data_IF_628963133778
#
_entry.id   IF_628963133778
#
_cell.length_a   1.000
_cell.length_b   1.000
_cell.length_c   1.000
_cell.angle_alpha   90.00
_cell.angle_beta   90.00
_cell.angle_gamma   90.00
#
_symmetry.space_group_name_H-M   'P 1'
#
loop_
_entity.id
_entity.type
_entity.pdbx_description
1 polymer ?
#
# COMPACT_ATOMS: atom_id res chain seq x y z
N UNK A 1 -16.60 5.62 -9.33
CA UNK A 1 -15.60 6.07 -9.20
C UNK A 1 -15.07 5.51 -8.36
N UNK A 2 -14.69 4.39 -9.02
CA UNK A 2 -13.80 3.04 -8.16
C UNK A 2 -12.48 3.30 -7.84
N UNK A 3 -11.72 4.03 -7.06
CA UNK A 3 -10.54 4.62 -7.41
C UNK A 3 -9.84 3.59 -6.70
N UNK A 4 -10.29 2.78 -5.96
CA UNK A 4 -8.98 1.74 -4.92
C UNK A 4 -9.42 0.65 -5.80
N UNK A 5 -10.42 0.15 -6.55
CA UNK A 5 -10.31 -0.78 -7.30
C UNK A 5 -9.49 -1.69 -8.44
N UNK A 6 -8.89 -0.44 -9.17
CA UNK A 6 -7.89 -0.72 -10.25
C UNK A 6 -6.25 -1.08 -9.32
N UNK A 7 -5.80 -1.94 -10.47
CA UNK A 7 -4.28 -2.75 -9.51
C UNK A 7 -3.58 -1.43 -9.19
N UNK A 8 -3.37 -0.33 -9.80
CA UNK A 8 -2.61 0.60 -9.08
C UNK A 8 -3.02 1.19 -8.18
N UNK A 9 -4.49 1.19 -7.69
CA UNK A 9 -5.64 2.06 -6.99
C UNK A 9 -5.17 0.92 -5.48
N UNK A 10 -5.16 -0.21 -5.28
CA UNK A 10 -5.26 -1.01 -4.48
C UNK A 10 -3.88 -1.43 -4.16
N UNK A 11 -2.95 -1.07 -5.07
CA UNK A 11 -1.46 -1.05 -4.10
C UNK A 11 -1.43 0.64 -3.39
N UNK A 12 -1.71 1.16 -3.43
CA UNK A 12 -2.17 3.09 -2.73
C UNK A 12 -2.96 2.30 -1.62
N UNK A 13 -3.63 1.57 -1.80
CA UNK A 13 -4.34 1.06 -0.55
C UNK A 13 -3.54 0.40 0.58
N UNK A 14 -2.70 -0.67 -0.16
CA UNK A 14 -2.17 -1.63 0.49
C UNK A 14 -0.57 -0.60 0.71
N UNK A 15 0.26 0.19 0.27
CA UNK A 15 1.03 1.21 1.05
C UNK A 15 0.68 2.03 2.33
N UNK A 16 -0.76 2.75 2.28
CA UNK A 16 -1.86 3.43 3.15
C UNK A 16 -2.08 2.09 4.56
N UNK A 17 -2.28 1.12 4.02
CA UNK A 17 -2.43 0.08 5.57
C UNK A 17 -1.64 -0.14 5.88
N UNK A 18 -0.38 -0.34 5.23
CA UNK A 18 0.91 -1.27 5.81
C UNK A 18 1.87 0.40 6.86
N UNK A 19 1.85 1.75 6.65
CA UNK A 19 2.10 3.08 7.34
C UNK A 19 1.40 2.82 8.21
N UNK A 20 0.17 2.87 7.83
CA UNK A 20 -1.24 2.79 9.28
C UNK A 20 -0.79 1.71 10.41
N UNK A 21 -0.26 0.57 9.79
CA UNK A 21 -0.26 -0.26 10.72
C UNK A 21 1.29 -0.37 11.68
N UNK A 22 1.83 0.02 10.46
CA UNK A 22 3.69 0.69 11.11
C UNK A 22 3.46 1.58 12.18
N UNK A 23 2.85 2.36 11.94
CA UNK A 23 2.76 4.00 13.15
C UNK A 23 1.84 3.53 14.52
N UNK A 24 0.88 2.37 13.91
CA UNK A 24 0.01 1.89 15.47
C UNK A 24 1.49 1.19 16.76
N UNK A 25 2.10 0.12 15.19
CA UNK A 25 2.66 -0.32 16.33
C UNK A 25 3.99 0.27 17.19
N UNK A 26 4.60 0.83 16.18
CA UNK A 26 5.26 2.19 16.92
C UNK A 26 4.74 2.80 18.11
N UNK A 27 3.86 3.75 18.03
CA UNK A 27 2.78 4.03 19.29
C UNK A 27 2.33 2.73 20.52
N UNK A 28 1.77 1.73 19.93
CA UNK A 28 1.67 0.99 20.97
C UNK A 28 2.40 -0.25 21.68
N UNK A 29 3.39 0.11 20.73
CA UNK A 29 4.73 -0.99 21.22
C UNK A 29 5.41 -0.81 22.52
N UNK A 30 5.28 0.21 23.18
CA UNK A 30 6.15 0.56 24.19
C UNK A 30 6.75 -0.14 25.18
N UNK A 31 5.60 -0.83 25.20
CA UNK A 31 5.85 -2.36 26.23
C UNK A 31 7.07 -3.36 26.15
N UNK A 32 7.68 -3.41 24.88
CA UNK A 32 8.93 -4.16 24.21
C UNK A 32 10.11 -3.56 24.58
N UNK A 33 10.88 -4.44 24.66
CA UNK A 33 12.69 -3.77 24.71
C UNK A 33 12.69 -3.18 23.81
N UNK A 34 13.79 -2.05 23.82
CA UNK A 34 14.07 -1.01 22.73
C UNK A 34 14.92 -2.25 21.43
N UNK A 35 15.97 -3.19 21.74
CA UNK A 35 15.75 -3.94 20.25
C UNK A 35 15.18 -4.81 19.48
N UNK A 36 13.94 -5.55 20.26
CA UNK A 36 13.01 -6.02 19.83
C UNK A 36 12.25 -4.74 19.21
N UNK A 37 11.81 -3.94 19.82
CA UNK A 37 10.89 -2.88 18.62
C UNK A 37 11.81 -2.50 17.72
N UNK A 38 13.02 -1.88 17.15
CA UNK A 38 13.45 -1.29 16.85
C UNK A 38 13.77 -2.68 15.72
N UNK A 39 13.66 -4.21 15.89
CA UNK A 39 13.49 -4.89 14.94
C UNK A 39 12.25 -5.36 14.13
N UNK A 40 11.37 -5.01 15.05
CA UNK A 40 9.80 -4.90 14.01
C UNK A 40 9.43 -3.83 13.35
N UNK A 41 10.13 -2.59 13.66
CA UNK A 41 9.68 -1.56 13.16
C UNK A 41 11.18 -1.44 11.79
N UNK A 42 12.15 -2.31 12.00
CA UNK A 42 13.02 -1.71 10.90
C UNK A 42 12.56 -2.82 9.61
N UNK A 43 12.13 -4.18 10.29
CA UNK A 43 11.25 -5.19 8.94
C UNK A 43 9.71 -4.62 8.44
N UNK A 44 9.35 -3.85 9.24
CA UNK A 44 7.63 -3.04 8.78
C UNK A 44 8.32 -1.76 7.87
N UNK A 45 9.01 -1.14 8.22
CA UNK A 45 9.67 0.07 7.32
C UNK A 45 10.45 -0.33 6.21
N UNK A 46 11.40 -1.08 6.35
CA UNK A 46 11.61 -1.85 4.92
C UNK A 46 10.75 -2.70 4.05
N UNK A 47 9.67 -3.24 4.32
CA UNK A 47 8.32 -3.62 4.05
C UNK A 47 7.99 -2.74 3.11
N UNK A 48 7.47 -1.54 3.85
CA UNK A 48 6.67 -0.13 3.33
C UNK A 48 7.86 0.15 2.26
N UNK A 49 9.18 0.43 2.42
CA UNK A 49 9.84 0.92 1.40
C UNK A 49 9.79 -0.07 0.21
N UNK A 50 9.92 -1.37 0.28
CA UNK A 50 9.53 -1.59 -0.84
C UNK A 50 8.38 -1.55 -2.16
N UNK A 51 7.35 -1.47 -0.70
CA UNK A 51 6.18 -1.33 -1.38
C UNK A 51 5.53 0.17 -2.36
N UNK A 52 6.51 0.94 -1.39
CA UNK A 52 6.83 2.58 -2.23
C UNK A 52 7.66 2.68 -3.65
N UNK A 53 8.87 2.19 -3.33
CA UNK A 53 9.21 1.58 -4.27
C UNK A 53 8.68 1.33 -5.66
N UNK A 54 8.41 -0.05 -5.60
CA UNK A 54 7.37 -0.87 -6.54
C UNK A 54 6.25 -0.22 -7.04
N UNK A 55 5.39 0.70 -5.98
CA UNK A 55 4.56 1.57 -6.67
C UNK A 55 5.32 2.54 -7.55
N UNK A 56 6.17 3.28 -7.44
CA UNK A 56 6.88 4.42 -7.92
C UNK A 56 7.70 4.25 -9.48
N UNK A 57 8.48 2.40 -8.95
CA UNK A 57 8.85 2.24 -10.62
C UNK A 57 8.51 1.70 -11.42
N UNK A 58 7.33 0.17 -11.06
CA UNK A 58 6.81 -0.79 -11.51
C UNK A 58 5.33 -0.43 -12.05
N UNK A 59 4.10 0.55 -10.98
CA UNK A 59 2.94 0.68 -11.48
C UNK A 59 2.75 2.10 -10.76
N UNK A 60 3.46 2.79 -11.69
CA UNK A 60 3.49 4.14 -11.92
C UNK A 60 2.01 5.03 -11.70
N UNK A 61 0.92 5.13 -10.54
CA UNK A 61 -0.55 5.12 -10.70
C UNK A 61 -0.83 7.46 -11.07
N UNK A 62 0.48 7.92 -11.04
CA UNK A 62 0.77 9.36 -11.26
C UNK A 62 0.92 9.60 -12.86
N UNK A 63 1.31 8.81 -13.40
CA UNK A 63 1.35 8.71 -14.84
C UNK A 63 0.14 8.43 -15.69
N UNK A 64 -1.18 8.42 -14.94
CA UNK A 64 -2.44 8.40 -15.28
C UNK A 64 -2.84 9.74 -15.31
N UNK A 65 -2.62 9.95 -16.60
CA UNK A 65 -2.82 11.44 -17.15
C UNK A 65 -4.17 12.50 -17.34
N UNK A 66 -4.22 13.13 -16.54
CA UNK A 66 -5.26 14.20 -16.88
C UNK A 66 -5.17 14.30 -18.55
N UNK A 67 -6.12 14.53 -19.25
CA UNK A 67 -7.73 14.26 -18.82
C UNK A 67 -8.42 13.40 -19.45
N UNK A 68 -8.31 11.99 -19.36
CA UNK A 68 -8.69 10.97 -19.75
C UNK A 68 -8.60 9.79 -19.22
N UNK A 69 -9.60 10.14 -17.50
CA UNK A 69 -10.21 8.96 -16.97
C UNK A 69 -10.54 7.66 -17.57
N UNK A 70 -10.02 6.27 -17.53
CA UNK A 70 -10.60 4.67 -18.16
C UNK A 70 -12.08 4.66 -17.65
N UNK A 71 -12.98 5.51 -18.07
CA UNK A 71 -14.64 4.92 -17.94
C UNK A 71 -14.34 3.16 -17.66
N UNK A 72 -14.69 3.05 -16.29
CA UNK A 72 -15.06 1.63 -16.20
C UNK A 72 -14.10 0.33 -15.97
N UNK A 73 -14.06 -0.39 -14.71
CA UNK A 73 -13.93 -1.77 -14.62
C UNK A 73 -13.61 -2.78 -14.81
N UNK A 74 -12.19 -2.36 -16.11
CA UNK A 74 -11.26 -3.70 -16.46
C UNK A 74 -10.10 -4.18 -15.61
N UNK A 75 -10.15 -3.16 -14.77
CA UNK A 75 -8.33 -3.00 -14.11
C UNK A 75 -8.39 -3.74 -12.53
N UNK A 76 -9.66 -3.92 -12.37
CA UNK A 76 -10.10 -4.27 -11.05
C UNK A 76 -9.08 -5.41 -10.60
N UNK A 77 -8.01 -4.83 -9.87
CA UNK A 77 -7.41 -6.29 -8.65
C UNK A 77 -7.73 -7.48 -8.64
N UNK A 78 -7.30 -8.54 -9.48
CA UNK A 78 -7.71 -9.79 -9.49
C UNK A 78 -8.10 -10.61 -8.30
N UNK A 79 -7.54 -10.13 -7.09
CA UNK A 79 -7.46 -10.54 -5.40
C UNK A 79 -8.86 -10.06 -5.09
N UNK A 80 -9.80 -8.52 -5.71
CA UNK A 80 -10.34 -8.23 -5.52
C UNK A 80 -11.98 -8.47 -6.44
N UNK A 81 -11.54 -9.41 -7.40
CA UNK A 81 -12.49 -9.50 -8.56
C UNK A 81 -13.41 -10.94 -7.87
N UNK A 82 -13.36 -11.20 -6.82
CA UNK A 82 -14.07 -12.53 -5.90
C UNK A 82 -15.13 -11.70 -5.10
N UNK A 83 -16.60 -11.67 -6.01
CA UNK A 83 -17.30 -12.11 -5.47
C UNK A 83 -18.44 -13.12 -6.50
N UNK A 84 -17.66 -14.32 -6.00
CA UNK A 84 -18.90 -16.17 -6.75
C UNK A 84 -19.06 -16.69 -5.44
#
# INVERSE_FOLDING_TARGET
TASFGSHEGSMLLWILMLSGWTALVAVFSKGLPLLMQGRILGVLGLINIGFIAFSLFMSNPFARSLPFYPVEGMDLNPLLQDFG
#
